data_IF_717605480447
#
_entry.id   IF_717605480447
#
_cell.length_a   1.000
_cell.length_b   1.000
_cell.length_c   1.000
_cell.angle_alpha   90.00
_cell.angle_beta   90.00
_cell.angle_gamma   90.00
#
_symmetry.space_group_name_H-M   'P 1'
#
loop_
_entity.id
_entity.type
_entity.pdbx_description
1 polymer ?
#
# COMPACT_ATOMS: atom_id res chain seq x y z
N UNK A 1 10.97 70.69 30.03
CA UNK A 1 10.49 69.91 30.51
C UNK A 1 8.81 69.97 30.91
N UNK A 2 7.85 69.01 31.43
CA UNK A 2 6.34 68.89 31.13
C UNK A 2 6.37 67.89 29.95
N UNK A 3 6.27 66.43 30.37
CA UNK A 3 4.90 66.21 28.87
C UNK A 3 3.37 66.25 29.22
N UNK A 4 2.49 66.11 28.33
CA UNK A 4 1.00 65.68 28.70
C UNK A 4 0.51 64.90 27.69
N UNK A 5 0.79 63.94 27.52
CA UNK A 5 0.56 62.45 27.01
C UNK A 5 -1.21 62.72 26.34
N UNK A 6 -0.70 62.12 24.93
CA UNK A 6 -2.04 62.26 24.34
C UNK A 6 -2.56 60.36 24.05
N UNK A 7 -3.87 60.67 24.97
CA UNK A 7 -4.77 59.54 25.01
C UNK A 7 -5.31 58.89 23.47
N UNK A 8 -4.74 57.89 23.27
CA UNK A 8 -5.12 56.79 22.12
C UNK A 8 -5.69 56.12 22.33
N UNK A 9 -7.13 56.33 22.58
CA UNK A 9 -8.43 55.19 22.86
C UNK A 9 -8.02 54.50 21.88
N UNK A 10 -7.29 53.18 21.93
CA UNK A 10 -7.19 51.63 21.43
C UNK A 10 -8.44 51.33 21.72
N UNK A 11 -9.22 51.56 20.54
CA UNK A 11 -10.63 50.49 20.17
C UNK A 11 -10.24 49.10 20.09
N UNK A 12 -9.88 48.07 20.72
CA UNK A 12 -9.47 46.57 19.95
C UNK A 12 -10.53 45.92 19.68
N UNK A 13 -11.07 46.08 18.38
CA UNK A 13 -12.19 44.89 17.64
C UNK A 13 -11.21 43.33 18.35
N UNK A 14 -12.42 42.84 18.96
CA UNK A 14 -12.07 41.64 19.14
C UNK A 14 -12.70 40.91 17.97
N UNK A 15 -11.95 40.66 17.11
CA UNK A 15 -12.63 39.62 15.99
C UNK A 15 -12.29 38.26 16.43
N UNK A 16 -13.72 38.17 17.03
CA UNK A 16 -14.24 36.71 17.66
C UNK A 16 -14.15 35.70 16.04
N UNK A 17 -12.76 35.10 15.69
CA UNK A 17 -12.79 34.12 15.02
C UNK A 17 -13.93 33.20 15.60
N UNK A 18 -14.95 32.80 15.22
CA UNK A 18 -15.51 31.55 14.85
C UNK A 18 -15.11 30.81 14.24
N UNK A 19 -14.44 29.67 14.99
CA UNK A 19 -14.00 28.11 14.53
C UNK A 19 -14.60 27.77 13.37
N UNK A 20 -15.08 28.11 12.30
CA UNK A 20 -15.58 27.18 11.49
C UNK A 20 -14.98 26.53 11.19
N UNK A 21 -16.08 25.25 11.22
CA UNK A 21 -15.27 24.01 11.13
C UNK A 21 -14.32 24.20 9.50
N UNK A 22 -13.17 23.67 9.47
CA UNK A 22 -12.32 23.72 7.96
C UNK A 22 -12.97 22.59 6.94
N UNK A 23 -13.71 23.16 6.14
CA UNK A 23 -14.62 22.60 5.18
C UNK A 23 -13.26 21.84 4.83
N UNK A 24 -13.45 20.45 5.04
CA UNK A 24 -12.21 19.38 4.32
C UNK A 24 -12.68 19.62 2.60
N UNK A 25 -11.92 19.90 1.61
CA UNK A 25 -12.67 20.34 0.65
C UNK A 25 -13.04 18.65 0.08
N UNK A 26 -14.08 17.87 -0.34
CA UNK A 26 -14.50 16.77 -0.65
C UNK A 26 -13.35 16.27 -1.78
N UNK A 27 -13.17 17.24 -2.51
CA UNK A 27 -12.15 16.45 -3.31
C UNK A 27 -10.51 16.81 -3.58
N UNK A 28 -10.08 15.71 -3.77
CA UNK A 28 -8.93 15.36 -4.17
C UNK A 28 -7.86 15.16 -5.55
N UNK A 29 -7.09 15.71 -5.60
CA UNK A 29 -6.47 15.44 -6.43
C UNK A 29 -5.84 13.77 -6.60
N UNK A 30 -6.13 13.36 -7.38
CA UNK A 30 -5.12 11.81 -7.18
C UNK A 30 -5.27 11.25 -8.75
N UNK A 31 -3.60 11.22 -9.05
CA UNK A 31 -3.32 10.42 -10.45
C UNK A 31 -3.49 8.96 -10.90
N UNK A 32 -3.85 9.14 -11.68
CA UNK A 32 -3.45 7.25 -12.26
C UNK A 32 -1.75 7.11 -12.62
N UNK A 33 -1.88 5.70 -13.05
CA UNK A 33 -0.84 5.21 -13.00
C UNK A 33 -0.17 5.34 -13.78
N UNK A 34 -0.10 6.76 -14.65
CA UNK A 34 0.33 7.22 -15.68
C UNK A 34 0.83 8.73 -15.27
N UNK A 35 0.05 9.11 -13.82
CA UNK A 35 0.59 10.56 -13.81
C UNK A 35 -0.42 11.47 -14.02
N UNK A 36 -1.17 11.43 -14.81
CA UNK A 36 -2.36 12.26 -14.96
C UNK A 36 -3.18 12.55 -13.71
N UNK A 37 -3.37 13.65 -13.40
CA UNK A 37 -4.41 13.78 -12.04
C UNK A 37 -5.65 14.15 -12.47
N UNK A 38 -6.46 13.52 -11.59
CA UNK A 38 -8.00 13.19 -11.53
C UNK A 38 -8.72 13.78 -10.62
N UNK A 39 -9.51 14.77 -10.52
CA UNK A 39 -10.27 15.73 -9.39
C UNK A 39 -10.98 14.48 -8.65
N UNK A 40 -10.83 13.91 -7.83
CA UNK A 40 -11.67 12.88 -7.20
C UNK A 40 -12.58 13.33 -5.70
N UNK A 41 -13.88 13.07 -5.98
CA UNK A 41 -14.64 13.26 -4.57
C UNK A 41 -14.19 11.97 -3.52
N UNK A 42 -14.00 12.48 -2.45
CA UNK A 42 -13.46 11.28 -1.31
C UNK A 42 -14.15 11.57 -0.59
N UNK A 43 -15.46 12.31 -0.16
CA UNK A 43 -16.40 12.45 0.72
C UNK A 43 -17.28 11.35 0.35
N UNK A 44 -17.47 10.23 1.20
CA UNK A 44 -18.68 9.27 1.27
C UNK A 44 -20.04 9.60 1.07
N UNK A 45 -20.39 10.70 1.46
CA UNK A 45 -21.84 11.27 1.75
C UNK A 45 -22.00 12.02 0.97
N UNK A 46 -21.19 12.75 -0.12
CA UNK A 46 -21.48 13.95 -1.35
C UNK A 46 -21.25 13.20 -2.61
N UNK A 47 -21.93 11.94 -2.65
CA UNK A 47 -21.33 11.36 -4.19
C UNK A 47 -22.29 11.69 -5.21
N UNK A 48 -22.18 12.74 -6.23
CA UNK A 48 -22.59 12.94 -7.33
C UNK A 48 -23.94 11.32 -7.63
N UNK A 49 -25.04 12.57 -7.32
CA UNK A 49 -26.19 11.47 -7.82
C UNK A 49 -26.30 11.64 -9.67
N UNK A 50 -26.01 11.97 -9.97
CA UNK A 50 -26.18 12.22 -11.83
C UNK A 50 -26.59 10.50 -12.43
N UNK A 51 -27.67 10.69 -12.95
CA UNK A 51 -28.02 9.60 -13.70
C UNK A 51 -26.94 9.07 -15.20
N UNK A 52 -25.90 9.74 -15.23
CA UNK A 52 -25.18 9.69 -16.42
C UNK A 52 -23.49 9.29 -16.16
N UNK A 53 -23.56 8.74 -14.25
CA UNK A 53 -22.48 8.03 -14.07
C UNK A 53 -22.74 6.54 -13.46
N UNK A 54 -23.19 5.92 -14.21
CA UNK A 54 -23.30 4.66 -13.89
C UNK A 54 -21.82 3.78 -13.95
N UNK A 55 -21.72 3.53 -12.47
CA UNK A 55 -20.63 2.89 -12.42
C UNK A 55 -20.60 1.40 -13.32
N UNK A 56 -19.53 1.62 -14.10
CA UNK A 56 -19.40 0.28 -15.03
C UNK A 56 -19.19 -1.02 -13.62
N UNK A 57 -19.91 -1.86 -14.68
CA UNK A 57 -20.01 -3.57 -13.51
C UNK A 57 -18.76 -4.05 -13.87
N UNK A 58 -18.61 -4.53 -12.33
CA UNK A 58 -17.33 -4.72 -12.20
C UNK A 58 -17.64 -6.41 -11.58
N UNK A 59 -17.35 -7.16 -12.65
CA UNK A 59 -17.09 -9.11 -12.26
C UNK A 59 -15.48 -9.46 -11.75
N UNK A 60 -15.04 -9.33 -10.99
CA UNK A 60 -13.92 -9.75 -10.42
C UNK A 60 -13.96 -11.31 -10.88
N UNK A 61 -14.66 -12.05 -11.44
CA UNK A 61 -14.04 -13.38 -12.27
C UNK A 61 -13.74 -12.98 -13.46
N UNK A 62 -13.84 -12.36 -14.51
CA UNK A 62 -13.51 -11.79 -15.68
C UNK A 62 -12.24 -10.34 -15.93
N UNK A 63 -12.55 -9.64 -14.73
CA UNK A 63 -12.36 -8.60 -15.26
C UNK A 63 -11.14 -8.08 -14.19
N UNK A 64 -10.37 -9.03 -13.57
CA UNK A 64 -9.20 -8.88 -12.94
C UNK A 64 -8.34 -10.20 -13.54
N UNK A 65 -6.86 -9.87 -14.26
CA UNK A 65 -5.99 -10.72 -15.09
C UNK A 65 -4.38 -10.59 -13.93
N UNK A 66 -4.23 -11.86 -14.11
CA UNK A 66 -2.95 -12.44 -13.48
C UNK A 66 -1.85 -12.80 -14.40
N UNK A 67 -0.98 -11.37 -14.15
CA UNK A 67 -0.29 -11.86 -15.56
C UNK A 67 1.70 -12.35 -14.90
N UNK A 68 1.77 -13.65 -15.06
CA UNK A 68 2.91 -14.00 -14.80
C UNK A 68 3.92 -13.72 -15.06
N UNK A 69 4.73 -13.30 -14.56
CA UNK A 69 6.48 -13.15 -14.63
C UNK A 69 7.20 -14.42 -14.20
N UNK A 70 8.39 -14.44 -15.02
CA UNK A 70 9.10 -15.00 -14.54
C UNK A 70 10.78 -14.72 -15.03
N UNK A 71 12.07 -15.47 -14.84
CA UNK A 71 13.31 -14.91 -15.60
C UNK A 71 13.12 -15.22 -16.96
N UNK A 72 12.74 -16.74 -17.45
CA UNK A 72 12.23 -16.82 -18.37
C UNK A 72 11.21 -16.17 -19.14
N UNK A 73 10.90 -15.34 -18.85
CA UNK A 73 9.68 -14.31 -19.41
C UNK A 73 9.75 -12.89 -18.80
N UNK A 74 10.91 -12.81 -18.37
CA UNK A 74 10.89 -11.11 -17.75
C UNK A 74 9.97 -9.74 -17.99
N UNK A 75 9.83 -9.76 -19.85
CA UNK A 75 9.70 -8.38 -20.02
C UNK A 75 8.01 -8.53 -20.88
N UNK A 76 7.51 -9.85 -21.65
CA UNK A 76 6.65 -10.23 -21.42
C UNK A 76 5.20 -11.23 -21.06
N UNK A 77 4.45 -11.27 -19.80
CA UNK A 77 3.72 -11.91 -19.09
C UNK A 77 2.92 -13.32 -19.89
N UNK A 78 3.18 -14.44 -18.86
CA UNK A 78 1.63 -15.28 -19.44
C UNK A 78 0.33 -15.21 -18.88
N UNK A 79 -0.53 -14.78 -19.63
CA UNK A 79 -1.60 -14.64 -18.50
C UNK A 79 -2.24 -16.27 -17.86
N UNK A 80 -2.48 -16.16 -16.43
CA UNK A 80 -2.48 -17.76 -15.98
C UNK A 80 -4.22 -17.59 -15.37
N UNK A 81 -5.45 -18.13 -15.67
CA UNK A 81 -6.70 -17.92 -15.05
C UNK A 81 -6.68 -18.70 -13.94
N UNK A 82 -7.31 -18.07 -13.01
CA UNK A 82 -7.69 -18.73 -11.91
C UNK A 82 -8.77 -19.69 -11.75
N UNK A 83 -9.54 -20.48 -12.67
CA UNK A 83 -10.12 -21.23 -12.67
C UNK A 83 -9.77 -22.03 -13.64
N UNK A 84 -8.38 -22.68 -13.87
CA UNK A 84 -7.95 -23.30 -15.33
C UNK A 84 -6.67 -23.78 -14.90
N UNK A 85 -6.17 -24.74 -13.70
CA UNK A 85 -4.86 -25.59 -13.58
C UNK A 85 -4.31 -25.67 -14.50
N UNK A 86 -4.92 -25.80 -16.11
CA UNK A 86 -4.10 -25.95 -17.59
C UNK A 86 -3.11 -24.76 -17.38
N UNK A 87 -3.57 -23.40 -17.39
CA UNK A 87 -3.25 -22.46 -17.42
C UNK A 87 -1.79 -22.22 -16.87
N UNK A 88 -1.55 -22.92 -15.65
CA UNK A 88 -0.99 -22.68 -14.79
C UNK A 88 0.41 -23.26 -15.19
N UNK A 89 -0.30 -24.72 -15.17
CA UNK A 89 0.82 -25.76 -15.61
C UNK A 89 1.65 -25.77 -16.77
N UNK A 90 0.72 -24.91 -17.94
CA UNK A 90 1.14 -24.80 -19.23
C UNK A 90 2.20 -23.28 -19.34
N UNK A 91 2.32 -22.96 -18.41
CA UNK A 91 3.01 -21.60 -18.15
C UNK A 91 4.36 -21.58 -17.74
N UNK A 92 5.39 -21.09 -17.68
CA UNK A 92 6.40 -20.86 -17.03
C UNK A 92 6.43 -20.81 -15.54
N UNK A 93 5.37 -21.05 -14.99
CA UNK A 93 5.48 -21.02 -13.25
C UNK A 93 5.66 -22.48 -12.78
N UNK A 94 6.81 -22.03 -11.93
CA UNK A 94 7.75 -23.30 -11.29
C UNK A 94 7.25 -23.40 -9.69
N UNK A 95 6.79 -24.59 -9.40
CA UNK A 95 6.16 -24.38 -7.60
C UNK A 95 7.34 -24.65 -6.56
N UNK A 96 9.01 -25.04 -7.23
CA UNK A 96 9.79 -24.86 -6.47
C UNK A 96 10.45 -23.18 -6.33
N UNK A 97 9.77 -22.26 -6.84
CA UNK A 97 10.02 -21.20 -6.90
C UNK A 97 8.99 -20.31 -5.78
N UNK A 98 9.80 -19.53 -5.39
CA UNK A 98 9.32 -18.19 -4.31
C UNK A 98 7.93 -17.94 -5.23
N UNK A 99 6.73 -17.27 -4.71
CA UNK A 99 5.75 -16.35 -5.34
C UNK A 99 5.61 -15.54 -4.74
N UNK A 100 5.15 -14.56 -5.31
CA UNK A 100 5.32 -13.03 -4.93
C UNK A 100 3.81 -12.59 -5.76
N UNK A 101 2.83 -11.81 -5.63
CA UNK A 101 1.66 -10.99 -5.77
C UNK A 101 2.11 -10.00 -5.63
N UNK A 102 1.61 -9.31 -6.72
CA UNK A 102 1.94 -7.80 -6.63
C UNK A 102 0.62 -7.27 -6.75
N UNK A 103 -0.14 -6.48 -6.24
CA UNK A 103 -1.11 -5.95 -6.26
C UNK A 103 -1.55 -4.29 -5.74
N UNK A 104 -1.39 -3.60 -6.79
CA UNK A 104 -2.17 -2.48 -7.26
C UNK A 104 -3.63 -1.33 -6.97
N UNK A 105 -3.14 -0.47 -6.61
CA UNK A 105 -4.13 0.28 -5.48
C UNK A 105 -5.36 1.33 -6.74
N UNK A 106 -5.90 2.20 -5.77
CA UNK A 106 -7.06 2.88 -6.64
C UNK A 106 -6.04 3.99 -7.77
N UNK A 107 -6.47 3.99 -8.64
CA UNK A 107 -6.43 4.65 -10.07
C UNK A 107 -5.35 4.05 -11.27
N UNK A 108 -4.84 2.82 -10.35
CA UNK A 108 -3.86 2.15 -11.03
C UNK A 108 -4.53 1.06 -11.51
N UNK A 109 -3.89 0.27 -12.59
CA UNK A 109 -4.20 -0.79 -13.55
C UNK A 109 -2.96 -1.88 -13.82
N UNK A 110 -2.77 -2.15 -15.28
CA UNK A 110 -2.03 -2.74 -16.11
C UNK A 110 -0.53 -2.22 -15.46
N UNK A 111 -0.11 -0.96 -15.94
CA UNK A 111 0.62 0.19 -15.57
C UNK A 111 0.93 0.77 -14.56
N UNK A 112 0.83 -0.22 -13.24
CA UNK A 112 0.87 0.63 -12.08
C UNK A 112 2.29 0.42 -11.71
N UNK A 113 2.94 1.43 -10.88
CA UNK A 113 4.52 1.51 -10.55
C UNK A 113 5.19 0.45 -9.94
N UNK A 114 4.65 -0.26 -8.77
CA UNK A 114 5.28 -1.34 -8.09
C UNK A 114 5.35 -2.42 -9.05
N UNK A 115 4.28 -3.03 -10.18
CA UNK A 115 3.85 -3.77 -11.15
C UNK A 115 5.39 -3.76 -12.05
N UNK A 116 6.66 -2.62 -11.97
CA UNK A 116 7.26 -2.88 -12.92
C UNK A 116 8.65 -2.68 -11.64
N UNK A 117 8.27 -1.91 -10.93
CA UNK A 117 9.20 -1.59 -9.94
C UNK A 117 10.29 -2.77 -8.97
N UNK A 118 9.09 -3.26 -8.56
CA UNK A 118 9.33 -4.42 -7.27
C UNK A 118 9.52 -5.90 -8.34
N UNK A 119 9.23 -5.97 -9.61
CA UNK A 119 9.38 -7.05 -9.85
C UNK A 119 10.48 -7.61 -10.70
N UNK A 120 10.95 -6.20 -11.02
CA UNK A 120 12.60 -5.94 -11.59
C UNK A 120 13.56 -6.56 -10.88
N UNK A 121 13.25 -5.80 -9.31
CA UNK A 121 14.35 -6.35 -8.28
C UNK A 121 13.68 -7.91 -7.66
N UNK A 122 13.56 -8.50 -8.08
CA UNK A 122 13.09 -9.87 -7.74
C UNK A 122 13.90 -10.17 -9.00
N UNK A 123 13.35 -10.25 -10.28
CA UNK A 123 13.76 -10.77 -11.33
C UNK A 123 15.29 -10.80 -11.36
N UNK A 124 16.02 -9.50 -10.64
CA UNK A 124 17.51 -9.58 -10.40
C UNK A 124 18.13 -10.69 -9.74
N UNK A 125 17.57 -10.73 -8.35
CA UNK A 125 18.32 -11.27 -7.83
C UNK A 125 17.90 -13.13 -7.16
N UNK A 126 16.86 -13.73 -7.92
CA UNK A 126 16.76 -15.08 -8.27
C UNK A 126 16.10 -15.39 -9.31
N UNK A 127 15.16 -16.81 -8.55
CA UNK A 127 14.16 -17.46 -9.65
C UNK A 127 13.07 -16.72 -8.43
N UNK A 128 12.38 -16.37 -8.93
CA UNK A 128 10.96 -16.33 -8.77
C UNK A 128 9.77 -16.27 -9.54
N UNK A 129 8.65 -16.54 -9.25
CA UNK A 129 6.80 -16.35 -9.65
C UNK A 129 6.64 -15.50 -9.14
N UNK A 130 6.53 -14.48 -10.44
CA UNK A 130 5.72 -12.88 -9.82
C UNK A 130 4.82 -13.02 -10.92
N UNK A 131 3.25 -12.11 -9.90
CA UNK A 131 2.14 -12.43 -10.38
C UNK A 131 1.75 -11.64 -10.45
N UNK A 132 1.53 -10.20 -10.93
CA UNK A 132 1.36 -8.93 -11.67
C UNK A 132 -0.58 -9.32 -11.01
N UNK A 133 -1.08 -8.67 -10.54
CA UNK A 133 -2.93 -8.36 -10.31
C UNK A 133 -3.26 -7.29 -10.73
N UNK A 134 -3.92 -7.00 -12.18
CA UNK A 134 -4.34 -6.46 -12.60
C UNK A 134 -5.83 -6.05 -11.99
N UNK A 135 -6.49 -5.34 -11.24
CA UNK A 135 -7.62 -5.50 -11.28
C UNK A 135 -8.58 -3.84 -11.82
N UNK A 136 -7.65 -3.24 -13.00
CA UNK A 136 -7.56 -1.88 -13.33
C UNK A 136 -9.27 -1.88 -13.57
N UNK A 137 -9.98 -2.47 -14.08
CA UNK A 137 -11.32 -2.61 -14.27
C UNK A 137 -12.04 -1.92 -13.33
N UNK A 138 -11.63 -2.35 -12.30
CA UNK A 138 -12.53 -1.95 -10.59
C UNK A 138 -12.06 -1.04 -9.66
N UNK A 139 -10.84 -0.55 -10.15
CA UNK A 139 -9.98 0.59 -9.30
C UNK A 139 -9.91 1.96 -10.29
N UNK A 140 -9.58 2.14 -11.57
CA UNK A 140 -9.40 3.41 -12.63
C UNK A 140 -10.49 4.25 -12.90
N UNK A 141 -11.16 4.06 -11.34
CA UNK A 141 -12.50 4.80 -11.42
C UNK A 141 -12.31 6.43 -10.58
N UNK A 142 -13.05 7.58 -11.10
CA UNK A 142 -12.95 8.69 -10.30
C UNK A 142 -14.28 8.47 -8.93
N UNK A 143 -14.99 6.85 -8.80
CA UNK A 143 -15.72 6.64 -7.75
C UNK A 143 -14.82 6.48 -6.91
N UNK A 144 -14.16 6.74 -5.68
CA UNK A 144 -13.33 6.24 -4.96
C UNK A 144 -14.44 5.05 -4.15
N UNK A 145 -14.80 5.29 -3.40
CA UNK A 145 -16.15 4.27 -2.69
C UNK A 145 -16.86 2.74 -3.32
N UNK A 146 -16.90 3.28 -4.82
CA UNK A 146 -16.91 1.84 -5.87
C UNK A 146 -15.85 0.70 -6.13
N UNK A 147 -14.36 1.62 -6.02
CA UNK A 147 -13.49 1.16 -5.69
C UNK A 147 -12.97 0.63 -4.63
N UNK A 148 -13.18 1.18 -3.51
CA UNK A 148 -12.91 0.85 -1.88
C UNK A 148 -13.47 -1.17 -2.16
N UNK A 149 -15.24 -0.67 -2.44
CA UNK A 149 -16.52 -1.72 -2.05
C UNK A 149 -15.83 -2.91 -3.12
N UNK A 150 -15.17 -2.97 -3.83
CA UNK A 150 -14.58 -3.98 -4.60
C UNK A 150 -13.70 -4.75 -4.13
N UNK A 151 -12.79 -3.91 -3.24
CA UNK A 151 -11.65 -4.93 -2.49
C UNK A 151 -12.08 -6.01 -2.21
N UNK A 152 -12.81 -6.16 -1.12
CA UNK A 152 -13.21 -7.74 -0.59
C UNK A 152 -13.33 -9.29 -1.55
N UNK A 153 -13.92 -8.49 -2.79
CA UNK A 153 -14.11 -9.62 -3.86
C UNK A 153 -12.84 -9.84 -4.79
N UNK A 154 -11.99 -8.41 -4.66
CA UNK A 154 -10.97 -9.09 -5.65
C UNK A 154 -9.79 -9.49 -4.68
N UNK A 155 -9.88 -9.34 -3.35
CA UNK A 155 -9.37 -10.33 -2.23
C UNK A 155 -9.87 -11.87 -2.51
N UNK A 156 -10.99 -12.03 -2.64
CA UNK A 156 -11.27 -13.42 -3.05
C UNK A 156 -10.88 -14.39 -4.58
N UNK A 157 -11.34 -13.41 -5.34
CA UNK A 157 -10.45 -14.16 -6.64
C UNK A 157 -8.80 -14.64 -6.70
N UNK A 158 -8.13 -13.41 -5.89
CA UNK A 158 -6.39 -13.59 -5.68
C UNK A 158 -6.86 -15.11 -4.74
N UNK A 159 -7.78 -15.36 -3.61
CA UNK A 159 -7.99 -16.61 -3.16
C UNK A 159 -7.94 -17.69 -3.97
N UNK A 160 -9.16 -17.70 -4.82
CA UNK A 160 -9.67 -18.90 -5.82
C UNK A 160 -7.93 -18.92 -6.83
N UNK A 161 -7.31 -18.01 -6.99
CA UNK A 161 -6.09 -18.53 -7.90
C UNK A 161 -5.08 -18.99 -7.38
N UNK A 162 -4.98 -18.31 -6.21
CA UNK A 162 -3.93 -19.49 -5.06
C UNK A 162 -4.48 -20.72 -5.15
N UNK A 163 -5.74 -20.80 -4.89
CA UNK A 163 -5.98 -22.57 -5.10
C UNK A 163 -5.55 -23.17 -5.49
N UNK A 164 -6.17 -22.53 -7.12
CA UNK A 164 -5.63 -22.78 -8.30
C UNK A 164 -4.16 -23.81 -8.81
N UNK A 165 -3.36 -22.42 -8.05
CA UNK A 165 -1.61 -22.94 -8.04
C UNK A 165 -1.58 -24.16 -7.38
N UNK A 166 -2.20 -23.70 -6.30
CA UNK A 166 -1.53 -25.18 -4.78
C UNK A 166 -2.11 -26.27 -5.61
N UNK A 167 -3.30 -26.91 -6.22
CA UNK A 167 -3.87 -27.88 -7.03
C UNK A 167 -3.08 -28.15 -8.13
N UNK A 168 -2.67 -27.27 -8.82
CA UNK A 168 -2.04 -27.88 -10.29
C UNK A 168 -0.49 -28.26 -10.31
N UNK A 169 0.08 -27.48 -9.46
CA UNK A 169 1.49 -27.62 -9.25
C UNK A 169 2.31 -28.04 -7.60
N UNK A 170 1.19 -28.61 -6.43
CA UNK A 170 1.62 -28.90 -5.51
C UNK A 170 2.45 -27.39 -5.04
N UNK A 171 2.59 -26.22 -5.25
CA UNK A 171 2.73 -25.10 -4.89
C UNK A 171 2.91 -24.95 -3.12
N UNK A 172 3.85 -24.40 -1.81
CA UNK A 172 2.92 -24.44 -0.59
C UNK A 172 2.90 -23.04 -0.67
N UNK A 173 1.65 -23.22 -0.13
CA UNK A 173 1.69 -21.53 0.48
C UNK A 173 2.43 -20.71 1.52
N UNK A 174 3.17 -21.75 2.29
CA UNK A 174 4.06 -21.29 2.64
C UNK A 174 5.48 -20.80 2.21
N UNK A 175 5.16 -20.62 0.50
CA UNK A 175 6.21 -19.82 -0.18
C UNK A 175 5.59 -18.78 -0.67
N UNK A 176 4.51 -18.15 -0.27
CA UNK A 176 3.66 -17.20 -1.54
C UNK A 176 3.23 -16.02 -0.15
N UNK A 177 4.18 -14.62 -1.05
CA UNK A 177 3.88 -13.60 -0.30
C UNK A 177 2.53 -12.76 -1.13
N UNK A 178 1.97 -12.03 -0.96
CA UNK A 178 1.30 -10.82 -1.19
C UNK A 178 1.74 -9.68 -0.37
N UNK A 179 2.22 -8.90 -1.86
CA UNK A 179 2.31 -7.13 -1.75
C UNK A 179 0.92 -6.23 -2.20
N UNK A 180 0.70 -5.44 -1.57
CA UNK A 180 -0.36 -4.61 -1.94
C UNK A 180 0.21 -3.57 -1.78
N UNK A 181 -0.56 -2.60 -2.88
CA UNK A 181 -0.39 -0.83 -2.11
C UNK A 181 -1.36 -0.36 -2.23
N UNK A 182 -1.58 0.63 -1.11
CA UNK A 182 -2.87 1.32 -1.46
C UNK A 182 -3.86 0.30 -0.71
N UNK A 183 -5.41 0.63 -1.57
CA UNK A 183 -6.27 0.00 -1.80
C UNK A 183 -5.97 -1.56 -1.85
N UNK A 184 -4.52 -2.26 -2.56
CA UNK A 184 -4.10 -3.25 -2.96
C UNK A 184 -3.69 -3.95 -1.89
N UNK A 185 -2.90 -3.21 -0.65
CA UNK A 185 -2.66 -3.94 0.65
C UNK A 185 -3.89 -4.47 1.10
N UNK A 186 -5.26 -3.83 1.55
CA UNK A 186 -6.62 -4.38 1.99
C UNK A 186 -7.04 -6.20 0.93
N UNK A 187 -7.14 -5.47 -0.29
CA UNK A 187 -7.26 -6.86 -1.22
C UNK A 187 -6.09 -8.17 -0.95
N UNK A 188 -4.73 -7.71 -0.88
CA UNK A 188 -3.96 -8.28 -0.43
C UNK A 188 -4.28 -9.55 1.01
N UNK A 189 -4.67 -8.46 1.98
CA UNK A 189 -5.15 -9.09 2.89
C UNK A 189 -6.46 -9.41 3.28
N UNK A 190 -7.45 -9.09 2.17
CA UNK A 190 -8.69 -10.21 1.94
C UNK A 190 -8.34 -11.37 1.57
N UNK A 191 -7.46 -11.75 0.66
CA UNK A 191 -6.98 -12.57 -0.30
C UNK A 191 -6.26 -13.71 1.00
N UNK A 192 -5.88 -13.31 2.04
CA UNK A 192 -5.19 -13.65 3.13
C UNK A 192 -5.89 -14.16 4.08
N UNK A 193 -7.30 -13.74 4.73
CA UNK A 193 -8.15 -13.53 5.25
C UNK A 193 -9.07 -14.93 4.66
N UNK A 194 -9.21 -15.48 3.28
CA UNK A 194 -10.06 -16.49 2.66
C UNK A 194 -8.63 -17.08 2.61
N UNK A 195 -7.68 -17.26 2.74
CA UNK A 195 -6.41 -18.24 3.00
C UNK A 195 -6.71 -18.90 4.13
N UNK A 196 -7.26 -18.06 5.31
CA UNK A 196 -7.09 -18.61 6.73
C UNK A 196 -5.73 -17.89 7.31
N UNK A 197 -5.49 -17.21 6.59
CA UNK A 197 -3.88 -16.58 7.21
C UNK A 197 -2.80 -17.67 7.17
N UNK A 198 -2.83 -18.73 6.24
CA UNK A 198 -1.96 -19.67 5.90
C UNK A 198 -0.92 -19.22 5.15
N UNK A 199 -1.03 -18.19 4.40
CA UNK A 199 0.29 -17.69 3.40
C UNK A 199 1.42 -16.90 4.03
N UNK A 200 2.52 -17.39 3.94
CA UNK A 200 3.47 -16.70 4.46
C UNK A 200 3.63 -15.41 5.05
N UNK A 201 3.77 -14.38 4.26
CA UNK A 201 3.58 -13.22 4.45
C UNK A 201 2.54 -12.20 2.99
N UNK A 202 2.20 -11.45 4.07
CA UNK A 202 1.41 -10.43 3.52
C UNK A 202 1.83 -8.64 3.75
N UNK A 203 2.26 -7.95 2.75
CA UNK A 203 3.00 -6.62 3.13
C UNK A 203 2.20 -5.66 2.26
N UNK A 204 1.76 -4.66 3.08
CA UNK A 204 1.16 -3.64 3.16
C UNK A 204 1.75 -2.63 2.67
N UNK A 205 1.91 -1.61 1.74
CA UNK A 205 2.76 -0.65 1.41
C UNK A 205 1.51 0.67 1.22
N UNK A 206 2.02 1.56 2.33
CA UNK A 206 1.29 2.33 2.56
C UNK A 206 -0.49 2.30 2.44
N UNK A 207 -1.48 1.23 3.33
CA UNK A 207 -2.21 0.61 3.03
C UNK A 207 -3.42 1.83 3.12
N UNK A 208 -4.79 2.12 2.14
CA UNK A 208 -5.31 2.87 2.27
C UNK A 208 -5.96 3.39 3.35
N UNK A 209 -6.11 4.65 3.81
CA UNK A 209 -6.88 5.34 5.10
C UNK A 209 -8.53 5.75 4.82
N UNK A 210 -9.25 6.24 3.80
CA UNK A 210 -10.19 7.09 3.42
C UNK A 210 -11.17 5.44 3.10
N UNK A 211 -12.20 5.90 4.18
CA UNK A 211 -13.39 4.46 4.12
C UNK A 211 -12.91 3.15 4.71
N UNK A 212 -11.53 3.03 5.62
CA UNK A 212 -11.02 1.97 6.45
C UNK A 212 -11.68 2.49 8.09
N UNK A 213 -11.65 1.77 8.94
CA UNK A 213 -11.70 2.14 10.13
C UNK A 213 -11.73 0.75 10.59
N UNK A 214 -10.99 0.60 12.00
CA UNK A 214 -10.80 -0.52 13.39
C UNK A 214 -12.15 -0.97 13.29
N UNK A 215 -11.61 -2.17 12.98
CA UNK A 215 -12.71 -3.60 13.12
C UNK A 215 -13.71 -3.57 11.95
N UNK A 216 -13.60 -3.20 10.70
CA UNK A 216 -13.93 -3.27 9.83
C UNK A 216 -13.44 -4.74 9.14
N UNK A 217 -13.86 -5.82 8.64
CA UNK A 217 -13.72 -7.12 8.33
C UNK A 217 -12.99 -7.23 7.20
N UNK A 218 -12.50 -6.23 6.23
CA UNK A 218 -12.47 -6.29 5.16
C UNK A 218 -10.73 -5.35 5.84
N UNK A 219 -10.33 -4.76 6.69
CA UNK A 219 -9.74 -3.97 7.08
C UNK A 219 -7.83 -4.94 6.93
N UNK A 220 -6.98 -4.38 6.76
CA UNK A 220 -5.86 -5.31 6.98
C UNK A 220 -5.39 -5.45 8.31
N UNK A 221 -4.80 -6.83 8.61
CA UNK A 221 -4.83 -6.84 9.98
C UNK A 221 -3.67 -7.55 10.15
N UNK A 222 -3.19 -7.99 11.12
CA UNK A 222 -2.11 -8.80 11.57
C UNK A 222 -1.92 -10.20 11.36
N UNK A 223 -3.18 -11.02 11.63
CA UNK A 223 -3.63 -12.24 11.42
C UNK A 223 -4.37 -12.54 9.49
N UNK A 224 -3.81 -11.81 9.33
CA UNK A 224 -4.26 -12.40 7.36
C UNK A 224 -3.10 -12.77 7.23
N UNK A 225 -2.14 -12.69 7.18
CA UNK A 225 -0.87 -14.21 6.91
C UNK A 225 -0.36 -14.53 8.40
N UNK A 226 0.63 -15.48 8.39
CA UNK A 226 1.64 -16.13 9.09
C UNK A 226 2.74 -14.77 9.33
N UNK A 227 3.13 -13.87 8.90
CA UNK A 227 3.49 -12.58 9.35
C UNK A 227 3.19 -11.62 8.60
N UNK A 228 3.25 -10.64 8.86
CA UNK A 228 2.57 -9.01 8.14
C UNK A 228 3.06 -8.09 8.16
N UNK A 229 3.78 -7.14 7.20
CA UNK A 229 4.11 -5.76 7.37
C UNK A 229 4.04 -4.77 6.70
N UNK A 230 3.45 -3.35 7.03
CA UNK A 230 3.16 -2.68 7.02
C UNK A 230 4.43 -1.25 6.49
N UNK A 231 4.14 -0.26 5.56
CA UNK A 231 4.95 0.32 5.65
C UNK A 231 4.80 1.38 5.10
N UNK A 232 4.77 2.84 6.05
CA UNK A 232 3.60 4.00 6.13
C UNK A 232 4.43 4.93 5.66
N UNK A 233 3.78 5.81 4.50
CA UNK A 233 4.39 6.67 3.58
C UNK A 233 4.11 7.98 3.58
N UNK A 234 2.56 7.88 3.88
CA UNK A 234 1.44 8.95 4.01
C UNK A 234 0.39 8.62 5.04
N UNK A 235 0.76 8.00 5.89
CA UNK A 235 -0.22 8.13 7.08
C UNK A 235 -1.05 9.10 7.31
N UNK A 236 -2.28 9.00 7.53
CA UNK A 236 -3.36 10.05 8.13
C UNK A 236 -3.51 11.20 6.82
N UNK A 237 -3.21 10.89 6.10
CA UNK A 237 -3.77 11.55 4.84
C UNK A 237 -4.36 10.48 3.66
N UNK A 238 -3.29 10.06 2.79
CA UNK A 238 -3.62 8.81 2.11
C UNK A 238 -3.41 7.30 2.50
N UNK A 239 -2.92 7.09 3.45
CA UNK A 239 -2.15 6.28 4.06
C UNK A 239 -3.37 5.72 5.51
N UNK A 240 -3.46 4.85 5.84
CA UNK A 240 -4.28 4.38 7.07
C UNK A 240 -3.39 4.85 8.94
N UNK A 241 -3.88 5.77 9.58
CA UNK A 241 -3.22 6.28 10.46
C UNK A 241 -2.06 5.21 11.44
N UNK A 242 -2.77 4.13 11.78
CA UNK A 242 -2.48 3.33 12.89
C UNK A 242 -1.88 2.21 12.56
N UNK A 243 -0.98 1.53 13.46
CA UNK A 243 -0.27 0.25 13.20
C UNK A 243 -1.66 -0.52 12.83
N UNK A 244 -1.62 -1.46 12.08
CA UNK A 244 -2.18 -2.56 11.06
C UNK A 244 -1.56 -3.91 11.16
N UNK A 245 0.07 -4.04 11.27
CA UNK A 245 0.49 -5.39 10.76
C UNK A 245 1.42 -5.77 12.36
N UNK A 246 1.71 -7.48 11.76
CA UNK A 246 2.93 -7.46 12.95
C UNK A 246 3.71 -6.59 13.01
N UNK A 247 4.53 -6.16 11.66
CA UNK A 247 5.34 -4.95 11.92
C UNK A 247 4.95 -3.74 10.68
N UNK A 248 5.31 -2.76 11.92
CA UNK A 248 4.86 -1.23 11.06
C UNK A 248 6.13 -0.73 11.19
N UNK A 249 6.40 -0.50 10.03
CA UNK A 249 7.41 0.40 9.33
C UNK A 249 7.49 2.17 8.92
N UNK A 250 7.74 3.37 10.16
CA UNK A 250 7.24 4.71 9.36
C UNK A 250 9.11 5.13 8.78
N UNK A 251 9.16 4.78 7.60
CA UNK A 251 10.37 5.90 7.26
C UNK A 251 10.10 7.53 7.39
N UNK A 252 10.76 7.95 7.62
CA UNK A 252 11.03 9.73 8.30
C UNK A 252 9.59 9.91 8.58
N UNK A 253 9.26 9.03 9.26
CA UNK A 253 8.08 9.34 10.60
C UNK A 253 6.72 9.52 9.49
N UNK A 254 6.52 8.62 9.01
CA UNK A 254 5.76 8.00 8.03
C UNK A 254 4.86 8.91 7.47
N UNK A 255 4.71 10.05 7.29
CA UNK A 255 4.01 11.15 6.88
C UNK A 255 4.30 11.57 5.50
N UNK A 256 5.38 12.32 5.55
CA UNK A 256 6.22 12.85 4.43
C UNK A 256 7.22 12.30 4.29
N UNK A 257 7.29 12.26 2.60
CA UNK A 257 8.75 11.94 2.57
C UNK A 257 9.93 12.68 1.70
N UNK A 258 11.15 12.71 2.44
CA UNK A 258 12.55 13.62 1.66
C UNK A 258 12.34 13.47 0.25
N UNK A 259 12.55 14.45 -1.41
CA UNK A 259 12.24 14.84 -2.21
C UNK A 259 11.22 14.61 -3.25
N UNK A 260 9.66 14.52 -1.93
CA UNK A 260 8.56 14.88 -2.42
C UNK A 260 8.04 16.71 -1.51
N UNK A 261 8.39 17.52 -2.72
CA UNK A 261 8.46 19.08 -2.83
C UNK A 261 7.02 18.95 -3.12
N UNK A 262 6.39 20.18 -2.12
CA UNK A 262 4.87 20.64 -2.53
C UNK A 262 3.91 19.54 -2.67
N UNK A 263 4.21 18.48 -2.12
CA UNK A 263 3.35 17.16 -1.99
C UNK A 263 1.98 17.05 -1.10
N UNK A 264 1.11 18.35 -1.44
CA UNK A 264 -0.42 18.62 -0.76
C UNK A 264 -1.42 17.46 -0.96
N UNK A 265 -1.36 17.00 -1.93
CA UNK A 265 -2.12 15.73 -1.81
C UNK A 265 -1.87 14.03 -1.53
N UNK A 266 -0.33 14.60 -1.08
CA UNK A 266 0.21 13.10 -0.34
C UNK A 266 0.52 12.46 -1.45
N UNK A 267 0.22 12.47 -2.47
CA UNK A 267 0.77 11.72 -3.89
C UNK A 267 1.81 11.00 -3.71
N UNK A 268 3.16 11.87 -3.80
CA UNK A 268 4.42 11.65 -4.33
C UNK A 268 4.93 10.95 -2.37
N UNK A 269 4.38 10.87 -1.37
CA UNK A 269 4.49 10.41 -0.39
C UNK A 269 3.79 8.93 -0.51
N UNK A 270 2.81 9.19 -0.97
CA UNK A 270 2.08 7.65 -1.01
C UNK A 270 2.91 6.46 -2.05
N UNK A 271 2.92 7.14 -3.31
CA UNK A 271 3.40 6.15 -4.16
C UNK A 271 4.85 5.81 -3.55
N UNK A 272 5.41 6.71 -2.99
CA UNK A 272 7.50 6.26 -2.16
C UNK A 272 7.31 5.16 -1.75
N UNK A 273 6.77 4.45 -1.36
CA UNK A 273 6.53 2.90 -0.78
C UNK A 273 6.95 1.68 -1.65
N UNK A 274 7.02 2.34 -3.30
CA UNK A 274 6.91 1.32 -3.75
C UNK A 274 8.35 1.10 -4.66
N UNK A 275 9.32 2.63 -4.03
CA UNK A 275 10.68 2.07 -4.48
C UNK A 275 11.26 2.10 -3.31
N UNK A 276 10.53 2.43 -1.95
CA UNK A 276 11.52 1.68 -0.64
C UNK A 276 11.86 0.30 -0.41
N UNK A 277 10.61 -0.43 -1.19
CA UNK A 277 10.38 -1.77 -1.31
C UNK A 277 11.01 -2.40 -2.46
N UNK A 278 11.06 -1.79 -3.37
CA UNK A 278 11.71 -2.08 -4.67
C UNK A 278 13.28 -2.15 -4.22
N UNK A 279 13.31 -0.82 -3.87
CA UNK A 279 15.18 -0.88 -3.03
C UNK A 279 15.44 -1.84 -2.39
N UNK A 280 14.81 -2.20 -1.30
CA UNK A 280 15.07 -3.04 -0.17
C UNK A 280 15.04 -4.43 -0.02
N UNK A 281 14.61 -4.69 -1.50
CA UNK A 281 14.74 -6.51 -2.29
C UNK A 281 15.86 -6.80 -2.60
N UNK A 282 16.75 -5.81 -3.01
CA UNK A 282 17.99 -6.14 -3.56
C UNK A 282 19.04 -4.91 -2.83
N UNK A 283 19.00 -4.52 -1.99
CA UNK A 283 19.85 -3.47 -1.30
C UNK A 283 20.62 -4.28 -0.26
N UNK A 284 22.36 -4.07 -0.75
CA UNK A 284 23.12 -4.72 0.16
C UNK A 284 23.08 -3.79 1.50
N UNK A 285 22.62 -2.41 1.56
CA UNK A 285 22.82 -2.22 2.81
C UNK A 285 21.68 -1.84 3.60
N UNK A 286 20.46 -2.19 3.00
CA UNK A 286 19.01 -2.30 3.71
C UNK A 286 18.54 -1.07 4.27
N UNK A 287 17.28 -1.09 4.32
CA UNK A 287 16.45 -0.17 5.52
C UNK A 287 16.39 -0.60 6.97
N UNK A 288 17.57 -0.23 7.73
CA UNK A 288 17.77 -0.48 8.73
C UNK A 288 16.46 0.50 9.57
N UNK A 289 16.07 -0.42 10.54
CA UNK A 289 14.64 0.57 11.34
C UNK A 289 15.68 0.27 12.55
N UNK A 290 15.13 1.43 13.53
CA UNK A 290 15.22 1.46 15.03
C UNK A 290 13.59 1.05 15.83
N UNK A 291 13.17 -0.02 16.52
CA UNK A 291 12.23 -0.40 17.36
C UNK A 291 11.92 0.50 18.41
N UNK A 292 10.65 1.40 18.24
CA UNK A 292 10.37 2.57 18.90
C UNK A 292 9.43 1.89 20.20
N UNK A 293 9.21 2.59 21.08
CA UNK A 293 8.45 2.07 22.46
C UNK A 293 6.74 2.03 22.00
N UNK A 294 6.49 3.21 20.82
CA UNK A 294 5.15 2.66 20.65
C UNK A 294 4.87 3.75 19.10
N UNK A 295 3.93 3.97 18.67
CA UNK A 295 3.32 4.52 17.50
C UNK A 295 3.06 6.10 18.41
N UNK A 296 2.55 6.52 19.06
CA UNK A 296 2.72 7.63 19.92
C UNK A 296 4.33 8.76 19.77
N UNK A 297 5.46 8.07 20.23
CA UNK A 297 6.30 8.23 19.93
C UNK A 297 6.78 9.04 18.34
N UNK A 298 6.52 8.30 17.34
CA UNK A 298 6.53 8.33 16.15
C UNK A 298 5.89 9.61 15.36
N UNK A 299 4.91 9.78 15.69
CA UNK A 299 4.10 10.83 15.60
C UNK A 299 4.63 12.32 16.23
N UNK A 300 5.25 12.30 17.56
CA UNK A 300 5.83 12.91 18.10
C UNK A 300 7.42 13.28 17.77
N UNK A 301 7.80 12.76 16.84
CA UNK A 301 9.37 13.00 15.65
C UNK A 301 10.08 12.21 16.91
N UNK A 302 10.37 11.32 17.72
CA UNK A 302 10.86 10.73 19.10
C UNK A 302 10.82 8.90 18.95
N UNK A 303 11.86 8.05 19.06
CA UNK A 303 12.01 6.95 19.39
C UNK A 303 12.83 6.48 20.64
N UNK A 304 11.72 6.10 21.09
CA UNK A 304 12.54 5.12 22.00
C UNK A 304 13.31 4.19 22.17
N UNK A 305 14.57 3.01 21.64
CA UNK A 305 14.60 2.23 21.74
C UNK A 305 14.08 1.05 22.29
N UNK A 306 13.09 -0.05 22.05
CA UNK A 306 12.22 -0.65 22.79
C UNK A 306 12.69 -2.35 22.62
N UNK A 307 13.63 -2.59 21.62
CA UNK A 307 13.93 -3.96 21.22
C UNK A 307 15.21 -3.82 20.37
N UNK A 308 15.31 -5.53 19.43
CA UNK A 308 16.08 -5.28 18.35
C UNK A 308 15.17 -5.06 17.04
N UNK A 309 16.50 -3.80 16.39
CA UNK A 309 16.51 -3.24 15.04
C UNK A 309 15.91 -4.39 14.04
N UNK A 310 14.93 -4.30 13.17
CA UNK A 310 14.98 -4.46 11.92
C UNK A 310 15.04 -3.90 10.58
N UNK A 311 15.34 -5.06 9.45
CA UNK A 311 15.12 -4.08 8.40
C UNK A 311 13.44 -3.98 7.88
N UNK A 312 13.59 -2.44 7.47
CA UNK A 312 12.00 -2.69 6.90
C UNK A 312 12.30 -3.37 5.36
N UNK A 313 10.96 -4.16 4.95
CA UNK A 313 10.86 -4.89 3.51
C UNK A 313 12.09 -6.01 3.53
N UNK A 314 12.56 -6.23 2.01
CA UNK A 314 13.72 -7.17 1.76
C UNK A 314 13.11 -8.65 1.46
N UNK A 315 14.11 -8.95 1.04
CA UNK A 315 13.91 -11.18 0.43
C UNK A 315 15.34 -11.77 1.04
N UNK A 316 14.85 -12.52 1.96
CA UNK A 316 13.26 -12.68 2.44
C UNK A 316 12.98 -12.16 3.18
N UNK A 317 11.55 -12.16 3.54
CA UNK A 317 10.73 -11.16 4.69
C UNK A 317 10.88 -11.62 6.03
N UNK A 318 10.56 -10.61 6.67
CA UNK A 318 10.85 -10.39 7.82
C UNK A 318 10.01 -12.03 8.89
N UNK A 319 9.70 -12.62 7.96
CA UNK A 319 8.61 -14.09 8.89
C UNK A 319 9.57 -15.08 9.80
N UNK A 320 9.25 -15.39 10.86
CA UNK A 320 9.78 -16.08 11.78
C UNK A 320 11.50 -15.80 12.43
N UNK A 321 11.57 -14.46 11.88
CA UNK A 321 12.41 -13.51 12.83
C UNK A 321 12.39 -12.81 14.14
N UNK A 322 10.76 -12.88 14.58
CA UNK A 322 10.46 -12.37 15.84
C UNK A 322 10.08 -10.62 15.64
N UNK A 323 10.06 -10.22 14.39
CA UNK A 323 9.75 -8.77 13.99
C UNK A 323 8.51 -8.22 14.33
N UNK A 324 8.09 -7.60 15.32
CA UNK A 324 7.05 -7.25 15.75
C UNK A 324 6.93 -5.48 16.26
N UNK A 325 6.11 -4.86 16.06
CA UNK A 325 5.30 -3.46 16.60
C UNK A 325 5.84 -2.30 15.94
N UNK A 326 6.47 -1.14 16.57
CA UNK A 326 6.50 0.00 15.34
C UNK A 326 7.77 0.50 14.92
N UNK A 327 8.68 0.59 14.36
CA UNK A 327 9.82 0.84 13.80
C UNK A 327 9.92 2.64 13.26
N UNK A 328 11.39 3.37 13.20
CA UNK A 328 11.49 4.25 12.64
C UNK A 328 12.59 3.88 12.06
N UNK A 329 12.42 4.71 10.71
CA UNK A 329 14.09 4.75 9.70
C UNK A 329 13.57 6.09 9.05
N UNK A 330 15.32 6.15 8.38
CA UNK A 330 15.34 7.78 7.45
C UNK A 330 15.85 7.03 6.32
N UNK A 331 15.49 7.71 5.61
CA UNK A 331 16.16 7.45 3.58
C UNK A 331 16.89 8.98 3.29
N UNK A 332 16.95 8.46 2.12
CA UNK A 332 17.16 9.74 0.83
C UNK A 332 16.22 10.09 0.32
N UNK A 333 16.35 11.44 -0.12
CA UNK A 333 15.47 12.23 -1.13
C UNK A 333 15.72 11.58 -2.51
N UNK A 334 16.55 10.77 -2.58
CA UNK A 334 16.46 10.18 -4.23
C UNK A 334 17.64 8.82 -4.03
N UNK A 335 17.42 8.06 -4.86
CA UNK A 335 18.09 6.74 -5.19
C UNK A 335 19.38 6.84 -4.94
N UNK A 336 19.88 5.65 -4.20
CA UNK A 336 19.62 5.14 -3.05
C UNK A 336 19.16 5.36 -2.31
N UNK A 337 18.09 4.98 -1.58
CA UNK A 337 17.71 5.70 -0.62
C UNK A 337 17.73 5.43 0.51
N UNK A 338 18.47 3.77 0.45
CA UNK A 338 18.45 3.12 1.47
C UNK A 338 19.88 3.88 2.18
N UNK A 339 19.94 4.10 3.94
CA UNK A 339 21.08 4.71 4.06
C UNK A 339 22.11 3.18 4.71
N UNK A 340 21.53 2.57 5.56
CA UNK A 340 22.61 1.40 5.86
C UNK A 340 22.19 1.42 7.60
#
# INVERSE_FOLDING_TARGET
MKAATLVLAVVGLAALVSAAPLDVSPWALIPDGQGRLHLVNVNPYDVPTSDNEVEPLFNPETDVVFRLYTRRNPVHPQVINWNSGASVSGSNFNPAHPTRFLIHGFLEGEDASLHWSIKDHYIRIGEFNIVNVDWGAGSQTINYIAARNRVGAVGEIISRMINTIVSATGASRNNINLIGHSLGAHVAANAGKNQNGQLNTIIGLDPAGPLFSNGQADLFAANDAQYTEAIFTNAGLLGFDQPLAHANFYPNGGRSQPGCILDIAGICAHNRVNDFFAESVSSSVGFRSVRCANHGEILAGRCTPSGANANMGGEPSNRGRGVSGVFHLTTNSNSPFAQG
#
